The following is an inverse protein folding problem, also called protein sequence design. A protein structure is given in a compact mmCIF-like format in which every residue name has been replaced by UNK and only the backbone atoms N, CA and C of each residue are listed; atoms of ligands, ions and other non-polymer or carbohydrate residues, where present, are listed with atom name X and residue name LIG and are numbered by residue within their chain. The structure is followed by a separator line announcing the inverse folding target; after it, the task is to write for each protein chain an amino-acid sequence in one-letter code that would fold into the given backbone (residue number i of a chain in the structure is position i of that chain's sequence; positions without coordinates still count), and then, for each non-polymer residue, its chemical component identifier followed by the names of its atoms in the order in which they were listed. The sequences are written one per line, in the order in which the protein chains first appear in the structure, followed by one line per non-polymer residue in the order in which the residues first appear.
data_IF_880196149332
#
_entry.id   IF_880196149332
#
_cell.length_a   1.000
_cell.length_b   1.000
_cell.length_c   1.000
_cell.angle_alpha   90.00
_cell.angle_beta   90.00
_cell.angle_gamma   90.00
#
_symmetry.space_group_name_H-M   'P 1'
#
loop_
_entity.id
_entity.type
_entity.pdbx_description
1 polymer ?
#
# COMPACT_ATOMS: atom_id res chain seq x y z
N UNK A 1 -44.60 -48.47 29.60
CA UNK A 1 -43.92 -48.17 31.06
C UNK A 1 -43.79 -46.61 31.30
N UNK A 2 -44.29 -46.04 31.82
CA UNK A 2 -44.39 -44.82 31.63
C UNK A 2 -43.18 -44.36 32.76
N UNK A 3 -42.36 -43.49 32.00
CA UNK A 3 -41.27 -42.64 32.85
C UNK A 3 -42.25 -42.13 34.11
N UNK A 4 -41.27 -41.97 35.35
CA UNK A 4 -41.52 -41.43 36.33
C UNK A 4 -41.76 -39.54 36.37
N UNK A 5 -42.77 -39.05 36.91
CA UNK A 5 -42.82 -37.81 36.49
C UNK A 5 -41.72 -36.59 36.55
N UNK A 6 -41.15 -36.78 37.87
CA UNK A 6 -39.53 -36.57 38.29
C UNK A 6 -38.74 -36.37 37.27
N UNK A 7 -38.59 -37.21 36.40
CA UNK A 7 -37.59 -37.29 35.01
C UNK A 7 -37.97 -36.21 33.84
N UNK A 8 -39.35 -35.98 33.63
CA UNK A 8 -39.67 -35.17 32.89
C UNK A 8 -39.16 -33.78 33.18
N UNK A 9 -39.10 -33.06 34.73
CA UNK A 9 -38.83 -32.06 35.47
C UNK A 9 -37.42 -31.92 35.33
N UNK A 10 -36.75 -33.09 35.67
CA UNK A 10 -35.17 -32.94 35.80
C UNK A 10 -34.94 -32.52 33.82
N UNK A 11 -35.14 -33.47 33.46
CA UNK A 11 -34.61 -33.08 32.17
C UNK A 11 -34.63 -31.81 31.06
N UNK A 12 -36.14 -30.97 31.56
CA UNK A 12 -36.33 -29.69 31.22
C UNK A 12 -35.25 -28.78 32.01
N UNK A 13 -35.15 -29.10 33.28
CA UNK A 13 -34.19 -28.19 34.05
C UNK A 13 -33.16 -28.38 33.78
N UNK A 14 -32.26 -29.58 32.96
CA UNK A 14 -31.27 -29.68 32.30
C UNK A 14 -30.57 -29.03 31.04
N UNK A 15 -31.76 -28.63 29.73
CA UNK A 15 -31.71 -28.07 28.97
C UNK A 15 -31.96 -27.12 29.07
N UNK A 16 -32.53 -25.93 29.77
CA UNK A 16 -32.57 -24.93 30.50
C UNK A 16 -31.39 -24.18 30.58
N UNK A 17 -30.57 -25.04 31.72
CA UNK A 17 -29.58 -24.82 32.22
C UNK A 17 -28.01 -25.00 31.16
N UNK A 18 -27.80 -25.89 30.33
CA UNK A 18 -27.11 -25.70 29.32
C UNK A 18 -27.39 -24.93 28.52
N UNK A 19 -28.64 -24.54 27.72
CA UNK A 19 -28.65 -23.44 27.03
C UNK A 19 -28.31 -22.36 27.92
N UNK A 20 -28.75 -21.85 28.79
CA UNK A 20 -27.76 -20.91 29.68
C UNK A 20 -26.33 -20.47 29.63
N UNK A 21 -25.81 -21.25 29.87
CA UNK A 21 -24.34 -21.90 29.83
C UNK A 21 -23.27 -21.62 28.83
N UNK A 22 -24.44 -22.41 27.89
CA UNK A 22 -23.95 -21.96 26.14
C UNK A 22 -23.82 -20.17 25.90
N UNK A 23 -25.15 -19.78 26.41
CA UNK A 23 -25.03 -18.45 26.01
C UNK A 23 -24.78 -17.68 26.83
N UNK A 24 -24.14 -17.88 28.12
CA UNK A 24 -22.91 -17.15 28.77
C UNK A 24 -21.70 -17.71 28.23
N UNK A 25 -21.47 -18.53 27.63
CA UNK A 25 -19.91 -19.16 27.19
C UNK A 25 -19.94 -18.17 25.88
N UNK A 26 -20.80 -17.97 24.56
CA UNK A 26 -20.79 -17.26 23.79
C UNK A 26 -20.56 -15.59 23.79
N UNK A 27 -21.14 -15.47 25.20
CA UNK A 27 -21.14 -14.13 25.46
C UNK A 27 -19.68 -13.42 25.96
N UNK A 28 -19.17 -14.93 26.81
CA UNK A 28 -17.46 -14.18 27.10
C UNK A 28 -16.87 -14.49 26.14
N UNK A 29 -17.19 -15.32 25.14
CA UNK A 29 -16.39 -15.78 24.33
C UNK A 29 -16.56 -14.46 23.18
N UNK A 30 -17.47 -14.04 22.82
CA UNK A 30 -17.44 -12.78 21.64
C UNK A 30 -16.56 -11.54 22.98
N UNK A 31 -17.10 -11.44 24.01
CA UNK A 31 -16.22 -10.25 24.60
C UNK A 31 -15.16 -10.79 24.79
N UNK A 32 -14.39 -11.71 25.18
CA UNK A 32 -12.58 -11.95 24.68
C UNK A 32 -12.18 -11.52 23.34
N UNK A 33 -12.90 -12.09 22.37
CA UNK A 33 -12.76 -12.26 21.12
C UNK A 33 -12.59 -10.16 20.70
N UNK A 34 -13.26 -9.94 21.06
CA UNK A 34 -13.36 -8.04 20.45
C UNK A 34 -12.16 -7.51 21.89
N UNK A 35 -11.86 -8.47 22.59
CA UNK A 35 -11.14 -7.37 23.73
C UNK A 35 -9.49 -7.70 22.85
N UNK A 36 -9.27 -7.93 21.90
CA UNK A 36 -7.76 -7.96 21.46
C UNK A 36 -8.26 -6.89 20.21
N UNK A 37 -9.44 -6.65 19.83
CA UNK A 37 -9.37 -5.77 18.07
C UNK A 37 -9.01 -4.52 18.47
N UNK A 38 -9.06 -3.73 19.87
CA UNK A 38 -8.57 -2.53 20.04
C UNK A 38 -6.97 -2.09 20.38
N UNK A 39 -6.65 -2.77 21.07
CA UNK A 39 -4.79 -3.01 21.30
C UNK A 39 -4.28 -3.52 19.48
N UNK A 40 -5.05 -4.42 19.12
CA UNK A 40 -4.10 -5.09 17.62
C UNK A 40 -4.48 -3.35 16.55
N UNK A 41 -5.59 -2.83 16.91
CA UNK A 41 -5.88 -1.35 15.74
C UNK A 41 -5.18 -0.80 16.38
N UNK A 42 -4.83 0.23 17.91
CA UNK A 42 -3.54 0.60 18.65
C UNK A 42 -2.03 0.53 17.88
N UNK A 43 -1.51 -0.79 18.01
CA UNK A 43 -0.23 -1.11 17.64
C UNK A 43 0.04 -0.79 15.86
N UNK A 44 -1.45 -1.28 15.37
CA UNK A 44 -1.10 -1.12 13.40
C UNK A 44 -0.93 1.03 13.50
N UNK A 45 -1.89 1.55 14.25
CA UNK A 45 -1.75 2.42 14.09
C UNK A 45 -0.40 3.14 14.93
N UNK A 46 0.41 3.08 15.40
CA UNK A 46 1.46 3.37 15.94
C UNK A 46 2.63 2.82 15.06
N UNK A 47 3.07 1.77 14.39
CA UNK A 47 3.15 1.01 13.33
C UNK A 47 3.44 2.04 12.11
N UNK A 48 2.09 2.73 11.82
CA UNK A 48 1.67 3.43 10.05
C UNK A 48 2.45 4.65 10.72
N UNK A 49 2.13 5.26 12.10
CA UNK A 49 2.49 6.65 12.26
C UNK A 49 4.14 6.63 12.45
N UNK A 50 4.99 5.61 12.76
CA UNK A 50 6.59 5.39 12.72
C UNK A 50 7.31 4.95 11.06
N UNK A 51 6.47 4.90 10.39
CA UNK A 51 6.48 4.09 8.82
C UNK A 51 6.82 5.74 8.09
N UNK A 52 5.20 6.28 8.50
CA UNK A 52 4.96 7.95 7.75
C UNK A 52 5.87 8.72 8.44
N UNK A 53 6.40 8.54 9.51
CA UNK A 53 7.61 9.32 10.15
C UNK A 53 9.04 9.22 9.59
N UNK A 54 9.42 8.07 9.31
CA UNK A 54 10.82 7.42 8.77
C UNK A 54 10.68 7.57 7.02
N UNK A 55 9.12 7.33 6.54
CA UNK A 55 9.56 8.45 4.92
C UNK A 55 9.62 9.64 4.93
N UNK A 56 8.83 10.23 6.03
CA UNK A 56 9.00 11.85 5.77
C UNK A 56 10.54 12.55 5.95
N UNK A 57 11.12 11.83 7.07
CA UNK A 57 12.54 11.84 7.26
C UNK A 57 13.92 11.23 6.07
N UNK A 58 13.23 10.38 5.31
CA UNK A 58 14.23 9.79 4.07
C UNK A 58 13.73 10.87 2.88
N UNK A 59 12.09 11.57 3.02
CA UNK A 59 12.16 12.73 1.99
C UNK A 59 12.90 13.68 2.41
N UNK A 60 12.93 14.16 3.23
CA UNK A 60 13.88 15.57 3.56
C UNK A 60 15.43 15.03 3.45
N UNK A 61 16.25 14.05 3.60
CA UNK A 61 17.42 13.89 3.21
C UNK A 61 17.66 13.53 1.23
N UNK A 62 16.57 12.80 1.07
CA UNK A 62 16.57 13.54 -0.57
C UNK A 62 16.22 14.85 -0.98
N UNK A 63 15.61 16.13 -0.24
CA UNK A 63 15.09 16.98 -0.95
C UNK A 63 16.82 17.93 -0.68
N UNK A 64 17.02 17.59 0.90
CA UNK A 64 18.70 18.51 0.83
C UNK A 64 19.60 17.80 -0.37
N UNK A 65 19.70 16.60 -0.44
CA UNK A 65 20.62 16.13 -1.25
C UNK A 65 20.61 16.51 -3.25
N UNK A 66 19.07 16.32 -3.50
CA UNK A 66 18.70 17.01 -4.80
C UNK A 66 18.18 18.07 -5.31
N UNK A 67 18.09 18.98 -4.00
CA UNK A 67 18.11 20.76 -4.40
C UNK A 67 19.24 20.88 -5.00
N UNK A 68 18.35 21.87 -6.21
CA UNK A 68 19.72 22.37 -7.16
C UNK A 68 20.75 23.07 -6.75
N UNK A 69 20.58 23.77 -5.71
CA UNK A 69 21.42 24.40 -4.74
C UNK A 69 23.06 23.23 -4.52
N UNK A 70 22.25 22.26 -4.18
CA UNK A 70 23.16 21.50 -3.50
C UNK A 70 24.11 19.80 -4.72
N UNK A 71 23.03 19.96 -6.07
CA UNK A 71 23.48 19.23 -6.86
C UNK A 71 24.12 20.26 -7.40
N UNK A 72 24.41 21.85 -8.22
CA UNK A 72 25.07 23.15 -8.30
C UNK A 72 26.56 22.94 -7.65
N UNK A 73 26.21 23.11 -6.32
CA UNK A 73 27.42 23.14 -5.55
C UNK A 73 28.42 22.01 -6.02
N UNK A 74 27.63 20.35 -5.82
CA UNK A 74 28.74 19.45 -5.74
C UNK A 74 29.03 19.35 -7.62
N UNK A 75 28.40 19.97 -8.42
CA UNK A 75 28.32 19.74 -9.92
C UNK A 75 29.90 21.07 -9.59
N UNK A 76 29.90 22.08 -9.12
CA UNK A 76 31.51 23.16 -9.23
C UNK A 76 32.38 22.29 -8.43
N UNK A 77 32.35 21.24 -7.00
CA UNK A 77 33.60 20.79 -6.50
C UNK A 77 33.51 19.91 -7.23
N UNK A 78 33.02 19.14 -8.41
CA UNK A 78 33.73 18.13 -9.27
C UNK A 78 34.31 19.03 -10.63
N UNK A 79 34.25 20.39 -10.73
CA UNK A 79 34.53 20.52 -11.82
C UNK A 79 33.97 20.74 -13.06
N UNK A 80 33.12 20.97 -12.62
CA UNK A 80 31.34 21.11 -14.10
C UNK A 80 31.70 22.47 -13.80
N UNK A 81 31.38 23.27 -15.36
CA UNK A 81 31.39 24.70 -15.20
C UNK A 81 30.02 25.09 -15.99
N UNK A 82 29.29 25.68 -15.16
CA UNK A 82 28.31 26.47 -15.76
C UNK A 82 28.04 26.57 -17.11
N UNK A 83 27.05 26.62 -17.73
CA UNK A 83 26.69 26.78 -19.43
C UNK A 83 26.75 28.53 -19.31
N UNK A 84 26.86 28.79 -18.74
CA UNK A 84 27.52 30.59 -18.77
C UNK A 84 28.26 31.08 -18.73
N UNK A 85 29.16 30.45 -18.57
CA UNK A 85 30.98 30.50 -17.99
C UNK A 85 31.62 29.18 -19.05
N UNK A 86 30.97 28.44 -19.29
CA UNK A 86 31.75 27.53 -20.07
C UNK A 86 31.75 28.31 -21.65
N UNK A 87 33.03 27.84 -22.56
CA UNK A 87 33.39 28.94 -23.49
C UNK A 87 32.17 28.24 -24.72
N UNK A 88 32.33 29.28 -25.10
CA UNK A 88 30.44 28.90 -26.72
C UNK A 88 32.03 28.71 -27.70
N UNK A 89 32.08 27.17 -27.77
CA UNK A 89 32.48 26.45 -28.98
C UNK A 89 31.53 27.14 -30.17
N UNK A 90 31.58 27.95 -31.07
CA UNK A 90 30.41 27.39 -32.36
C UNK A 90 30.62 26.36 -33.00
N UNK A 91 30.66 25.24 -33.12
CA UNK A 91 31.02 24.12 -33.70
C UNK A 91 29.62 24.61 -35.16
N UNK A 92 30.77 24.69 -35.97
CA UNK A 92 29.70 24.77 -37.27
C UNK A 92 29.25 23.10 -37.92
N UNK A 93 28.03 23.45 -37.34
CA UNK A 93 27.33 22.22 -37.77
C UNK A 93 27.01 21.98 -39.36
N UNK A 94 27.86 21.59 -40.39
CA UNK A 94 27.88 20.86 -41.10
C UNK A 94 26.82 20.29 -41.46
N UNK A 95 25.68 20.51 -42.41
CA UNK A 95 24.58 19.72 -42.52
C UNK A 95 24.85 18.57 -42.69
N UNK A 96 24.83 17.33 -42.25
CA UNK A 96 24.44 16.01 -42.75
C UNK A 96 23.33 15.93 -44.13
N UNK A 97 23.83 15.22 -45.03
CA UNK A 97 23.31 15.44 -46.07
C UNK A 97 21.59 14.40 -45.65
N UNK A 98 20.60 15.00 -45.94
CA UNK A 98 19.29 14.92 -45.86
C UNK A 98 19.23 13.73 -46.55
N UNK A 99 19.07 12.80 -44.91
CA UNK A 99 18.43 11.56 -44.98
C UNK A 99 17.05 11.47 -45.05
N UNK A 100 16.12 11.41 -46.35
CA UNK A 100 15.18 11.61 -46.51
C UNK A 100 14.16 10.66 -45.53
N UNK A 101 13.26 11.25 -44.28
CA UNK A 101 12.73 10.42 -43.44
C UNK A 101 11.41 9.61 -44.64
N UNK A 102 12.06 8.54 -44.46
CA UNK A 102 11.17 7.02 -44.28
C UNK A 102 10.13 7.23 -43.49
N UNK A 103 9.08 7.62 -43.79
CA UNK A 103 7.84 7.81 -43.01
C UNK A 103 7.69 5.86 -42.89
N UNK A 104 8.04 5.50 -41.75
CA UNK A 104 7.77 4.30 -41.80
C UNK A 104 6.40 4.36 -41.00
N UNK A 105 5.58 4.26 -42.17
CA UNK A 105 4.10 4.01 -41.02
C UNK A 105 4.28 3.03 -40.26
N UNK A 106 3.98 3.94 -38.67
CA UNK A 106 3.67 2.77 -37.74
C UNK A 106 1.85 2.71 -37.78
N UNK A 107 1.68 1.97 -38.58
CA UNK A 107 0.40 1.34 -37.96
C UNK A 107 0.33 1.81 -36.72
N UNK A 108 -1.09 2.38 -35.71
CA UNK A 108 -1.30 2.45 -34.81
C UNK A 108 -1.77 1.00 -34.10
N UNK A 109 -1.53 0.43 -33.13
CA UNK A 109 -2.46 -0.11 -32.30
C UNK A 109 -3.20 0.46 -31.98
N UNK A 110 -4.52 -0.19 -32.74
CA UNK A 110 -6.16 0.06 -32.41
C UNK A 110 -6.10 -1.12 -30.88
N UNK A 111 -5.38 -0.55 -29.97
CA UNK A 111 -5.79 -1.60 -28.25
C UNK A 111 -6.56 0.17 -27.47
N UNK A 112 -7.43 -0.32 -27.33
CA UNK A 112 -8.34 0.11 -26.49
C UNK A 112 -7.83 -0.02 -25.02
N UNK A 113 -7.85 1.40 -24.15
CA UNK A 113 -7.97 1.00 -23.11
C UNK A 113 -8.73 0.15 -22.30
N UNK A 114 -8.54 -1.72 -22.38
CA UNK A 114 -9.53 -1.76 -21.41
C UNK A 114 -9.53 -1.21 -19.92
N UNK A 115 -10.40 -1.21 -19.53
CA UNK A 115 -10.68 -0.69 -18.58
C UNK A 115 -10.31 -2.17 -17.52
N UNK A 116 -9.06 -1.46 -16.67
CA UNK A 116 -9.02 -2.54 -15.59
C UNK A 116 -10.05 -2.75 -14.14
N UNK A 117 -10.80 -4.15 -14.48
CA UNK A 117 -11.80 -4.28 -13.45
C UNK A 117 -11.25 -5.05 -12.64
N UNK A 118 -11.04 -3.88 -11.32
CA UNK A 118 -10.66 -5.33 -9.76
C UNK A 118 -11.30 -6.05 -9.34
N UNK A 119 -11.58 -6.84 -9.77
CA UNK A 119 -12.61 -8.18 -8.59
C UNK A 119 -13.04 -9.05 -9.18
N UNK A 120 -12.16 -10.17 -9.79
CA UNK A 120 -12.53 -11.42 -9.70
C UNK A 120 -12.15 -12.36 -9.01
N UNK A 121 -12.83 -13.12 -8.03
CA UNK A 121 -12.21 -13.96 -6.81
C UNK A 121 -11.45 -15.00 -7.08
N UNK A 122 -10.42 -15.02 -6.09
CA UNK A 122 -9.63 -16.64 -5.69
C UNK A 122 -10.19 -17.71 -6.16
N UNK A 123 -10.02 -18.56 -6.73
CA UNK A 123 -10.54 -20.12 -6.60
C UNK A 123 -9.51 -20.71 -5.87
N UNK A 124 -10.20 -21.23 -5.01
CA UNK A 124 -10.21 -22.57 -3.48
C UNK A 124 -8.50 -22.31 -2.46
#
# INVERSE_FOLDING_TARGET
MSLPPNTIWRKRALHYSVIYLVLACVMVGTRYATRSIYPDLKDLRATRAELTHEKQAALLKIDETTSTASVRAWAHANGMVPFSRAKKEQVSLTAAPAKTPTVGSATLPDAAPEPLTPDAPLPD
#
